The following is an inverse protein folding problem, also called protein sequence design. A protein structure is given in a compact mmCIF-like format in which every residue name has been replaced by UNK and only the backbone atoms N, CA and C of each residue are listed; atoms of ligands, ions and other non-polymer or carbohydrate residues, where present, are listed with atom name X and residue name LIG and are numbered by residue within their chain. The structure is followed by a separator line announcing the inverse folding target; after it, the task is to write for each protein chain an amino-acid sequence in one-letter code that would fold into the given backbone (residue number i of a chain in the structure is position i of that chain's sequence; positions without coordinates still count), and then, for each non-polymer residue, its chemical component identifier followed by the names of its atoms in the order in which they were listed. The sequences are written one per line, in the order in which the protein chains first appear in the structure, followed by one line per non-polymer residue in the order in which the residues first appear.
data_IF_536262842874
#
_entry.id   IF_536262842874
#
_cell.length_a   1.000
_cell.length_b   1.000
_cell.length_c   1.000
_cell.angle_alpha   90.00
_cell.angle_beta   90.00
_cell.angle_gamma   90.00
#
_symmetry.space_group_name_H-M   'P 1'
#
loop_
_entity.id
_entity.type
_entity.pdbx_description
1 polymer ?
#
# COMPACT_ATOMS: atom_id res chain seq x y z
N UNK A 1 7.47 8.13 -21.69
CA UNK A 1 7.39 6.40 -21.61
C UNK A 1 6.40 6.65 -22.81
N UNK A 2 6.77 6.34 -23.85
CA UNK A 2 5.91 5.98 -25.29
C UNK A 2 5.26 4.86 -25.24
N UNK A 3 4.16 4.70 -24.77
CA UNK A 3 3.15 3.65 -25.37
C UNK A 3 2.47 3.40 -26.73
N UNK A 4 2.97 2.68 -27.51
CA UNK A 4 2.84 2.20 -29.28
C UNK A 4 1.35 1.94 -28.80
N UNK A 5 0.93 2.25 -30.24
CA UNK A 5 -0.32 1.27 -30.94
C UNK A 5 -0.67 0.18 -30.31
N UNK A 6 -1.96 0.45 -29.80
CA UNK A 6 -3.32 -0.93 -29.89
C UNK A 6 -3.81 -0.01 -31.11
N UNK A 7 -3.65 -0.18 -32.26
CA UNK A 7 -4.57 0.27 -33.28
C UNK A 7 -4.79 -0.93 -33.85
N UNK A 8 -5.48 -2.12 -32.80
CA UNK A 8 -5.98 -3.85 -33.46
C UNK A 8 -6.96 -3.54 -32.96
N UNK A 9 -8.37 -3.41 -32.87
CA UNK A 9 -9.43 -3.90 -32.73
C UNK A 9 -11.03 -3.89 -33.55
N UNK A 10 -10.50 -2.63 -34.20
CA UNK A 10 -12.09 -1.99 -34.85
C UNK A 10 -12.17 -2.80 -36.32
N UNK A 11 -11.53 -3.20 -36.89
CA UNK A 11 -11.27 -3.99 -37.92
C UNK A 11 -11.65 -5.43 -38.17
N UNK A 12 -13.12 -5.93 -37.32
CA UNK A 12 -13.44 -7.46 -37.19
C UNK A 12 -14.60 -7.43 -37.41
N UNK A 13 -15.57 -6.19 -37.85
CA UNK A 13 -17.08 -6.13 -38.16
C UNK A 13 -17.47 -6.53 -39.34
N UNK A 14 -16.59 -7.23 -40.44
CA UNK A 14 -17.41 -6.96 -41.85
C UNK A 14 -16.83 -8.92 -42.31
N UNK A 15 -16.40 -9.26 -41.12
CA UNK A 15 -15.51 -10.68 -41.66
C UNK A 15 -16.12 -11.80 -41.14
N UNK A 16 -17.71 -12.06 -40.66
CA UNK A 16 -18.20 -13.68 -40.12
C UNK A 16 -18.90 -14.25 -41.55
N UNK A 17 -17.74 -14.49 -42.00
CA UNK A 17 -17.91 -15.77 -42.69
C UNK A 17 -18.63 -17.31 -42.01
N UNK A 18 -19.49 -17.15 -41.97
CA UNK A 18 -20.47 -18.18 -41.24
C UNK A 18 -20.18 -19.58 -41.82
N UNK A 19 -19.40 -20.54 -41.78
CA UNK A 19 -18.93 -21.73 -42.01
C UNK A 19 -19.91 -22.68 -41.30
N UNK A 20 -21.06 -22.61 -42.28
CA UNK A 20 -22.25 -23.50 -42.31
C UNK A 20 -21.26 -24.62 -43.01
N UNK A 21 -20.15 -25.13 -42.57
CA UNK A 21 -19.82 -26.47 -42.99
C UNK A 21 -20.42 -27.91 -41.76
N UNK A 22 -21.58 -28.40 -42.33
CA UNK A 22 -21.95 -29.50 -41.70
C UNK A 22 -23.41 -29.88 -41.55
N UNK A 23 -24.06 -28.95 -42.91
CA UNK A 23 -25.50 -29.30 -42.96
C UNK A 23 -25.65 -30.11 -44.09
N UNK A 24 -24.90 -31.38 -44.26
CA UNK A 24 -25.48 -32.32 -45.55
C UNK A 24 -27.12 -32.41 -45.52
N UNK A 25 -27.60 -31.56 -46.16
CA UNK A 25 -28.74 -32.16 -46.51
C UNK A 25 -28.87 -33.11 -47.52
N UNK A 26 -28.75 -34.29 -47.20
CA UNK A 26 -29.14 -35.55 -47.83
C UNK A 26 -30.52 -35.59 -48.04
N UNK A 27 -31.18 -34.77 -49.03
CA UNK A 27 -32.17 -34.85 -49.26
C UNK A 27 -32.36 -36.38 -50.21
N UNK A 28 -32.65 -37.32 -50.15
CA UNK A 28 -33.14 -38.58 -50.79
C UNK A 28 -34.11 -37.98 -52.53
N UNK A 29 -32.55 -38.00 -53.09
CA UNK A 29 -32.77 -37.64 -54.55
C UNK A 29 -33.58 -38.51 -54.98
N UNK A 30 -35.21 -38.48 -54.81
CA UNK A 30 -36.13 -39.54 -55.49
C UNK A 30 -35.69 -39.59 -56.71
N UNK A 31 -35.17 -40.29 -57.43
CA UNK A 31 -34.91 -40.23 -59.27
C UNK A 31 -36.21 -40.52 -59.97
N UNK A 32 -36.72 -39.07 -60.30
CA UNK A 32 -38.11 -38.81 -61.17
C UNK A 32 -37.27 -40.28 -62.10
N UNK A 33 -38.09 -41.11 -61.86
CA UNK A 33 -38.14 -42.52 -62.90
C UNK A 33 -38.57 -42.03 -63.90
N UNK A 34 -38.21 -41.22 -65.10
CA UNK A 34 -38.39 -41.03 -66.28
C UNK A 34 -39.46 -42.18 -66.84
N UNK A 35 -40.76 -41.82 -66.66
CA UNK A 35 -41.67 -43.16 -67.11
C UNK A 35 -41.08 -42.98 -69.01
N UNK A 36 -40.87 -43.88 -69.49
CA UNK A 36 -39.99 -44.02 -70.85
C UNK A 36 -41.41 -43.92 -72.02
N UNK A 37 -41.08 -43.57 -72.87
CA UNK A 37 -42.22 -43.16 -74.12
C UNK A 37 -41.56 -44.36 -74.69
N UNK A 38 -42.72 -45.18 -74.30
CA UNK A 38 -42.70 -46.60 -75.19
C UNK A 38 -43.16 -46.55 -76.62
N UNK A 39 -42.91 -46.46 -78.16
CA UNK A 39 -43.32 -46.84 -79.16
C UNK A 39 -43.39 -48.34 -79.21
N UNK A 40 -44.67 -48.51 -79.17
CA UNK A 40 -45.38 -49.76 -79.58
C UNK A 40 -45.66 -49.94 -81.27
N UNK A 41 -45.01 -50.83 -81.93
CA UNK A 41 -44.49 -51.16 -83.53
C UNK A 41 -45.03 -50.01 -84.48
N UNK A 42 -44.94 -48.69 -84.18
CA UNK A 42 -45.34 -47.67 -85.08
C UNK A 42 -46.78 -47.12 -85.38
N UNK A 43 -47.51 -47.93 -83.97
CA UNK A 43 -48.91 -47.85 -84.40
C UNK A 43 -49.56 -46.79 -82.98
N UNK A 44 -50.52 -45.41 -83.35
CA UNK A 44 -50.59 -44.66 -82.37
C UNK A 44 -52.20 -45.29 -81.54
N UNK A 45 -51.62 -45.84 -80.52
CA UNK A 45 -52.68 -47.24 -79.85
C UNK A 45 -53.78 -46.26 -78.93
N UNK A 46 -53.36 -44.93 -78.86
CA UNK A 46 -54.46 -44.15 -77.84
C UNK A 46 -54.18 -42.81 -78.30
N UNK A 47 -56.13 -42.56 -78.37
CA UNK A 47 -56.07 -41.19 -79.07
C UNK A 47 -55.95 -40.07 -78.17
N UNK A 48 -56.91 -40.42 -76.66
CA UNK A 48 -56.83 -39.48 -75.62
C UNK A 48 -56.78 -40.21 -74.12
N UNK A 49 -56.15 -39.84 -73.24
CA UNK A 49 -55.70 -40.47 -71.56
C UNK A 49 -56.81 -39.43 -71.08
N UNK A 50 -57.35 -39.56 -70.42
CA UNK A 50 -58.70 -38.87 -69.55
C UNK A 50 -58.73 -39.65 -68.11
N UNK A 51 -58.60 -38.91 -67.05
CA UNK A 51 -58.86 -38.99 -65.33
C UNK A 51 -60.14 -38.14 -65.69
N UNK A 52 -61.14 -38.45 -65.24
CA UNK A 52 -62.46 -38.38 -64.62
C UNK A 52 -63.10 -38.84 -63.12
N UNK A 53 -63.38 -38.37 -62.41
CA UNK A 53 -63.95 -38.60 -61.25
C UNK A 53 -63.35 -40.47 -60.36
N UNK A 54 -61.85 -39.93 -60.19
CA UNK A 54 -61.00 -41.25 -60.02
C UNK A 54 -61.37 -42.02 -61.00
N UNK A 55 -61.91 -42.52 -61.92
CA UNK A 55 -61.55 -43.22 -63.21
C UNK A 55 -60.77 -42.99 -64.15
N UNK A 56 -59.74 -44.53 -64.80
CA UNK A 56 -58.97 -43.80 -65.87
C UNK A 56 -59.55 -44.32 -67.46
N UNK A 57 -60.32 -43.47 -67.90
CA UNK A 57 -60.35 -43.85 -69.21
C UNK A 57 -59.55 -43.84 -70.67
N UNK A 58 -59.52 -44.39 -71.54
CA UNK A 58 -58.65 -44.85 -72.26
C UNK A 58 -59.50 -45.23 -73.43
N UNK A 59 -59.46 -43.98 -75.16
CA UNK A 59 -59.81 -44.15 -76.43
C UNK A 59 -58.85 -44.34 -77.04
N UNK A 60 -59.31 -45.95 -77.85
CA UNK A 60 -58.43 -46.68 -78.77
C UNK A 60 -58.84 -46.48 -80.34
N UNK A 61 -57.85 -46.28 -81.42
CA UNK A 61 -58.22 -45.81 -82.64
C UNK A 61 -58.60 -47.02 -83.67
N UNK A 62 -57.62 -48.22 -83.23
CA UNK A 62 -58.20 -49.62 -83.97
C UNK A 62 -57.80 -50.76 -82.58
N UNK A 63 -57.93 -51.66 -82.97
CA UNK A 63 -57.99 -52.93 -82.53
C UNK A 63 -57.56 -53.78 -81.79
N UNK A 64 -56.22 -53.15 -81.39
CA UNK A 64 -54.80 -53.80 -80.59
C UNK A 64 -55.52 -54.89 -79.99
N UNK A 65 -54.71 -56.32 -80.23
CA UNK A 65 -55.04 -57.91 -79.10
C UNK A 65 -54.84 -57.03 -77.75
N UNK A 66 -55.91 -57.11 -77.16
CA UNK A 66 -56.17 -57.43 -75.52
C UNK A 66 -55.15 -56.72 -74.78
N UNK A 67 -53.89 -58.09 -74.91
CA UNK A 67 -52.61 -58.04 -74.48
C UNK A 67 -51.88 -56.26 -74.37
N UNK A 68 -52.23 -56.04 -75.81
CA UNK A 68 -51.52 -54.79 -75.90
C UNK A 68 -51.78 -53.25 -75.01
N UNK A 69 -53.22 -53.32 -75.06
CA UNK A 69 -53.87 -52.26 -74.20
C UNK A 69 -54.02 -52.53 -72.45
N UNK A 70 -53.70 -53.43 -71.99
CA UNK A 70 -52.98 -54.19 -70.92
C UNK A 70 -52.18 -53.61 -70.17
N UNK A 71 -50.86 -53.75 -71.16
CA UNK A 71 -49.37 -53.57 -71.31
C UNK A 71 -49.16 -52.20 -70.82
N UNK A 72 -49.83 -50.87 -71.78
CA UNK A 72 -49.94 -50.23 -71.14
C UNK A 72 -50.69 -49.19 -69.88
N UNK A 73 -52.18 -49.96 -69.52
CA UNK A 73 -52.30 -49.72 -68.28
C UNK A 73 -51.60 -49.87 -67.28
N UNK A 74 -50.95 -51.33 -67.44
CA UNK A 74 -50.12 -51.48 -66.43
C UNK A 74 -48.79 -50.85 -66.07
N UNK A 75 -48.14 -50.07 -67.22
CA UNK A 75 -47.23 -49.13 -67.29
C UNK A 75 -47.38 -48.02 -66.65
N UNK A 76 -48.73 -47.49 -66.79
CA UNK A 76 -49.22 -46.06 -66.66
C UNK A 76 -49.47 -46.36 -65.21
N UNK A 77 -49.89 -47.00 -64.53
CA UNK A 77 -50.27 -47.50 -63.18
C UNK A 77 -49.08 -47.51 -62.30
N UNK A 78 -47.92 -48.43 -62.95
CA UNK A 78 -46.70 -48.20 -62.04
C UNK A 78 -46.28 -47.10 -61.79
N UNK A 79 -46.05 -45.92 -63.54
CA UNK A 79 -45.48 -44.64 -63.12
C UNK A 79 -46.12 -44.15 -62.29
N UNK A 80 -47.69 -44.33 -62.16
CA UNK A 80 -48.60 -43.10 -61.31
C UNK A 80 -48.27 -43.46 -59.86
N UNK A 81 -47.97 -44.71 -59.47
CA UNK A 81 -47.86 -45.54 -58.33
C UNK A 81 -46.27 -44.98 -57.66
N UNK A 82 -45.50 -45.24 -58.44
CA UNK A 82 -43.81 -43.96 -58.69
C UNK A 82 -43.92 -42.94 -58.08
N UNK A 83 -44.68 -41.87 -58.92
CA UNK A 83 -45.04 -40.56 -58.27
C UNK A 83 -45.93 -40.26 -57.27
N UNK A 84 -46.75 -41.26 -57.00
CA UNK A 84 -47.56 -41.03 -55.39
C UNK A 84 -46.08 -41.37 -54.19
N UNK A 85 -45.20 -42.48 -54.45
CA UNK A 85 -44.30 -42.89 -53.64
C UNK A 85 -43.65 -41.68 -53.26
N UNK A 86 -43.41 -40.89 -54.86
CA UNK A 86 -42.54 -39.64 -54.56
C UNK A 86 -42.89 -38.43 -54.09
N UNK A 87 -44.05 -38.21 -53.92
CA UNK A 87 -44.63 -37.24 -53.22
C UNK A 87 -44.70 -37.14 -51.99
N UNK A 88 -45.00 -38.50 -51.32
CA UNK A 88 -45.11 -38.88 -50.44
C UNK A 88 -43.50 -38.79 -49.26
N UNK A 89 -42.79 -39.02 -50.36
CA UNK A 89 -41.30 -38.59 -49.89
C UNK A 89 -40.48 -37.35 -49.79
N UNK A 90 -40.94 -36.67 -51.06
CA UNK A 90 -40.96 -35.11 -50.62
C UNK A 90 -41.61 -34.45 -49.30
N UNK A 91 -43.09 -34.99 -49.85
CA UNK A 91 -43.59 -34.60 -48.26
C UNK A 91 -42.99 -34.71 -47.03
N UNK A 92 -42.45 -35.71 -46.96
CA UNK A 92 -41.66 -35.62 -45.68
C UNK A 92 -40.23 -35.34 -45.61
N UNK A 93 -39.69 -35.17 -46.57
CA UNK A 93 -38.41 -34.26 -46.43
C UNK A 93 -38.83 -32.60 -46.29
N UNK A 94 -39.72 -32.36 -46.80
CA UNK A 94 -40.41 -30.71 -46.78
C UNK A 94 -40.63 -30.82 -44.82
N UNK A 95 -41.15 -31.57 -44.74
CA UNK A 95 -41.57 -31.60 -43.03
C UNK A 95 -40.47 -31.70 -42.17
N UNK A 96 -39.59 -32.54 -42.38
CA UNK A 96 -38.25 -32.54 -41.76
C UNK A 96 -37.68 -31.05 -41.95
N UNK A 97 -37.74 -30.91 -42.95
CA UNK A 97 -36.42 -29.40 -43.24
C UNK A 97 -37.93 -28.03 -42.49
N UNK A 98 -38.98 -28.15 -42.63
CA UNK A 98 -39.62 -27.80 -41.73
C UNK A 98 -39.37 -27.33 -40.06
N UNK A 99 -39.00 -28.86 -39.63
CA UNK A 99 -39.05 -28.60 -38.12
C UNK A 99 -37.14 -28.35 -37.82
N UNK A 100 -36.40 -28.35 -38.85
CA UNK A 100 -35.02 -28.28 -38.46
C UNK A 100 -34.98 -26.76 -38.77
N UNK A 101 -35.32 -25.59 -39.40
CA UNK A 101 -36.07 -24.13 -39.37
C UNK A 101 -36.29 -23.43 -38.42
N UNK A 102 -37.52 -24.63 -37.97
CA UNK A 102 -38.04 -24.05 -36.40
C UNK A 102 -36.92 -24.18 -35.26
N UNK A 103 -36.01 -25.17 -34.92
CA UNK A 103 -35.25 -25.32 -34.42
C UNK A 103 -33.39 -24.83 -34.48
N UNK A 104 -33.13 -24.38 -35.66
CA UNK A 104 -32.40 -23.25 -35.85
C UNK A 104 -32.84 -21.78 -36.21
N UNK A 105 -34.38 -21.38 -35.82
CA UNK A 105 -34.91 -20.15 -35.20
C UNK A 105 -34.80 -20.00 -33.68
N UNK A 106 -34.81 -21.21 -33.06
CA UNK A 106 -34.21 -20.92 -31.57
C UNK A 106 -33.36 -21.07 -31.53
N UNK A 107 -32.70 -21.86 -31.86
CA UNK A 107 -30.50 -21.44 -31.27
C UNK A 107 -30.26 -19.73 -31.77
N UNK A 108 -30.55 -19.41 -32.97
CA UNK A 108 -30.32 -18.18 -33.34
C UNK A 108 -30.89 -17.38 -32.17
N UNK A 109 -32.43 -17.41 -32.27
CA UNK A 109 -33.09 -16.53 -30.77
C UNK A 109 -31.92 -16.80 -29.38
N UNK A 110 -31.53 -17.85 -29.16
CA UNK A 110 -30.99 -17.83 -27.84
C UNK A 110 -29.27 -17.71 -28.08
N UNK A 111 -29.31 -17.98 -29.19
CA UNK A 111 -27.26 -16.88 -29.50
C UNK A 111 -27.84 -15.31 -29.11
N UNK A 112 -28.56 -15.00 -29.90
CA UNK A 112 -28.75 -13.37 -29.60
C UNK A 112 -28.97 -12.92 -28.35
N UNK A 113 -29.44 -13.59 -27.57
CA UNK A 113 -30.11 -12.87 -26.06
C UNK A 113 -28.45 -13.90 -25.32
N UNK A 114 -27.32 -14.67 -25.71
CA UNK A 114 -26.56 -14.90 -24.83
C UNK A 114 -25.59 -13.54 -25.22
N UNK A 115 -25.77 -13.43 -26.93
CA UNK A 115 -24.73 -12.26 -26.92
C UNK A 115 -24.67 -10.76 -26.22
N UNK A 116 -25.98 -10.49 -26.11
CA UNK A 116 -26.27 -8.87 -25.30
C UNK A 116 -25.73 -9.25 -24.05
N UNK A 117 -26.10 -10.49 -23.03
CA UNK A 117 -25.78 -10.69 -21.74
C UNK A 117 -24.08 -10.46 -21.99
N UNK A 118 -23.17 -11.53 -22.88
CA UNK A 118 -22.07 -10.91 -22.61
C UNK A 118 -21.51 -9.79 -23.05
N UNK A 119 -22.59 -8.80 -23.90
CA UNK A 119 -21.93 -7.47 -24.11
C UNK A 119 -22.53 -6.57 -22.90
N UNK A 120 -22.99 -6.76 -22.00
CA UNK A 120 -23.15 -6.38 -20.64
C UNK A 120 -22.33 -6.90 -19.87
N UNK A 121 -21.91 -8.07 -19.57
CA UNK A 121 -20.86 -8.44 -19.04
C UNK A 121 -19.53 -7.87 -19.06
N UNK A 122 -19.14 -7.81 -20.09
CA UNK A 122 -17.90 -6.58 -21.00
C UNK A 122 -18.10 -5.13 -20.36
N UNK A 123 -19.07 -4.44 -20.75
CA UNK A 123 -19.31 -3.37 -20.05
C UNK A 123 -19.13 -3.13 -19.12
N UNK A 124 -19.82 -4.51 -17.70
CA UNK A 124 -19.49 -4.29 -16.20
C UNK A 124 -18.26 -4.59 -16.07
N UNK A 125 -17.41 -5.02 -16.61
CA UNK A 125 -15.78 -6.16 -16.40
C UNK A 125 -14.94 -4.61 -16.50
N UNK A 126 -15.32 -3.44 -17.56
CA UNK A 126 -14.78 -2.19 -18.51
C UNK A 126 -14.78 -1.37 -17.31
N UNK A 127 -16.16 -1.12 -16.75
CA UNK A 127 -15.96 -0.22 -15.42
C UNK A 127 -15.54 -0.44 -14.36
N UNK A 128 -15.29 -1.93 -13.82
CA UNK A 128 -14.74 -2.70 -13.11
C UNK A 128 -13.48 -2.25 -12.87
N UNK A 129 -12.33 -2.17 -14.46
CA UNK A 129 -11.29 -2.11 -14.71
C UNK A 129 -11.01 -0.84 -14.35
N UNK A 130 -11.66 0.69 -14.75
CA UNK A 130 -11.41 1.84 -14.51
C UNK A 130 -11.41 2.13 -13.00
N UNK A 131 -12.09 1.74 -12.28
CA UNK A 131 -12.24 1.84 -11.16
C UNK A 131 -11.19 1.26 -10.14
N UNK A 132 -10.62 0.38 -10.56
CA UNK A 132 -9.79 -0.43 -9.67
C UNK A 132 -8.51 0.63 -10.20
N UNK A 133 -8.04 1.00 -11.89
CA UNK A 133 -7.22 1.92 -11.55
C UNK A 133 -7.07 3.18 -11.02
N UNK A 134 -8.21 3.65 -10.98
CA UNK A 134 -8.32 4.89 -10.06
C UNK A 134 -7.98 4.57 -8.64
N UNK A 135 -8.53 3.29 -7.96
CA UNK A 135 -7.63 3.05 -6.82
C UNK A 135 -6.51 2.59 -6.71
N UNK A 136 -5.45 2.32 -7.51
CA UNK A 136 -4.06 2.33 -7.56
C UNK A 136 -4.12 2.98 -7.94
N UNK A 137 -4.02 4.20 -8.43
CA UNK A 137 -3.57 5.40 -8.77
C UNK A 137 -3.47 6.03 -7.41
N UNK A 138 -4.78 6.00 -6.38
CA UNK A 138 -5.07 6.45 -5.31
C UNK A 138 -4.14 6.14 -4.28
N UNK A 139 -3.99 4.98 -4.34
CA UNK A 139 -2.83 4.20 -3.58
C UNK A 139 -1.09 4.27 -3.92
N UNK A 140 -1.08 4.54 -4.92
CA UNK A 140 0.47 4.70 -5.54
C UNK A 140 0.72 6.57 -4.61
N UNK A 141 -0.43 7.29 -4.90
CA UNK A 141 -0.16 8.47 -4.28
C UNK A 141 0.25 8.75 -3.05
N UNK A 142 -0.47 7.74 -2.17
CA UNK A 142 -0.96 7.73 -0.42
C UNK A 142 0.45 7.01 0.01
N UNK A 143 0.76 6.02 -1.10
CA UNK A 143 2.32 5.08 -0.40
C UNK A 143 3.66 6.63 -0.83
N UNK A 144 3.56 7.25 -1.47
CA UNK A 144 4.60 8.31 -1.69
C UNK A 144 4.37 9.69 -0.52
N UNK A 145 2.94 9.98 -0.57
CA UNK A 145 2.72 10.67 1.11
C UNK A 145 3.44 9.93 2.02
N UNK A 146 2.97 8.75 2.31
CA UNK A 146 3.96 8.05 3.48
C UNK A 146 5.13 7.96 3.72
N UNK A 147 6.27 7.87 2.19
CA UNK A 147 7.58 7.64 2.39
C UNK A 147 8.23 9.25 3.08
N UNK A 148 7.25 10.06 2.42
CA UNK A 148 8.26 11.56 3.15
C UNK A 148 7.59 11.90 4.12
N UNK A 149 6.62 11.14 4.73
CA UNK A 149 6.31 11.62 6.37
C UNK A 149 7.45 10.30 7.21
N UNK A 150 7.81 9.52 6.34
CA UNK A 150 9.29 8.64 7.32
C UNK A 150 10.15 9.37 7.42
N UNK A 151 10.43 9.77 5.56
CA UNK A 151 11.77 10.51 5.62
C UNK A 151 11.51 11.76 6.68
N UNK A 152 10.77 12.52 6.56
CA UNK A 152 10.89 13.73 7.61
C UNK A 152 10.76 13.44 9.44
N UNK A 153 10.04 12.20 9.38
CA UNK A 153 10.04 11.69 10.71
C UNK A 153 11.66 10.97 11.27
N UNK A 154 12.16 10.65 10.34
CA UNK A 154 13.81 10.27 10.48
C UNK A 154 14.88 11.16 10.87
N UNK A 155 15.03 11.97 10.07
CA UNK A 155 15.44 13.39 10.14
C UNK A 155 15.33 13.83 11.32
N UNK A 156 13.82 13.99 11.98
CA UNK A 156 13.48 15.04 13.53
C UNK A 156 14.24 13.89 14.75
N UNK A 157 14.21 12.49 13.98
CA UNK A 157 14.89 11.49 15.39
C UNK A 157 16.68 12.00 15.23
N UNK A 158 16.75 11.82 14.65
CA UNK A 158 18.40 12.55 14.01
C UNK A 158 18.69 13.46 15.02
N UNK A 159 17.76 14.92 14.51
CA UNK A 159 17.94 15.91 15.62
C UNK A 159 17.93 16.01 16.67
N UNK A 160 16.70 15.33 17.34
CA UNK A 160 16.43 15.05 19.18
C UNK A 160 17.57 14.30 19.48
N UNK A 161 17.86 13.17 18.96
CA UNK A 161 18.93 12.38 19.22
C UNK A 161 20.27 13.44 19.35
N UNK A 162 20.75 14.19 18.57
CA UNK A 162 21.86 15.16 18.75
C UNK A 162 21.54 16.24 20.16
N UNK A 163 20.45 16.49 19.87
CA UNK A 163 19.99 17.67 21.28
C UNK A 163 20.00 16.98 22.79
N UNK A 164 19.79 15.79 22.89
CA UNK A 164 19.72 14.54 23.93
C UNK A 164 21.60 14.80 24.34
N UNK A 165 22.25 14.42 23.14
CA UNK A 165 23.53 14.29 23.44
C UNK A 165 23.70 15.65 24.09
N UNK A 166 23.88 16.90 23.43
CA UNK A 166 24.48 17.70 24.21
C UNK A 166 23.67 18.51 25.11
N UNK A 167 22.71 17.77 25.70
CA UNK A 167 21.71 18.48 26.82
C UNK A 167 22.60 17.41 28.29
N UNK A 168 22.79 16.22 27.73
CA UNK A 168 23.91 15.23 28.55
C UNK A 168 24.78 15.72 28.70
N UNK A 169 25.71 16.88 27.94
CA UNK A 169 26.90 17.06 27.94
C UNK A 169 26.65 18.30 28.91
N UNK A 170 26.03 19.58 28.74
CA UNK A 170 25.71 20.13 29.64
C UNK A 170 25.17 19.90 30.87
N UNK A 171 24.68 18.74 31.41
CA UNK A 171 24.36 18.27 32.53
C UNK A 171 25.91 17.97 33.62
N UNK A 172 26.69 17.22 32.61
CA UNK A 172 27.83 16.82 33.05
C UNK A 172 28.71 17.88 33.38
N UNK A 173 28.83 18.46 32.51
CA UNK A 173 29.45 20.17 33.09
C UNK A 173 28.68 21.23 34.24
N UNK A 174 27.78 20.86 34.09
CA UNK A 174 26.80 21.71 35.22
C UNK A 174 27.12 20.89 36.70
N UNK A 175 27.29 19.65 36.55
CA UNK A 175 27.44 19.00 37.58
C UNK A 175 28.77 18.90 38.68
N UNK A 176 29.89 19.21 37.73
CA UNK A 176 30.62 19.60 37.75
C UNK A 176 30.89 20.84 38.59
N UNK A 177 31.00 21.46 37.78
CA UNK A 177 30.87 23.15 38.11
C UNK A 177 29.87 23.37 39.78
N UNK A 178 29.10 22.22 39.78
CA UNK A 178 27.97 22.50 41.38
C UNK A 178 29.14 21.49 42.38
N UNK A 179 29.65 20.82 41.66
CA UNK A 179 31.11 20.05 42.80
C UNK A 179 32.23 21.11 43.66
N UNK A 180 32.72 21.40 42.38
CA UNK A 180 33.53 22.52 42.39
C UNK A 180 33.65 23.93 43.52
N UNK A 181 32.15 24.46 42.94
CA UNK A 181 31.59 25.32 43.83
C UNK A 181 31.37 24.63 45.53
N UNK A 182 30.92 23.37 45.74
CA UNK A 182 31.04 22.95 46.77
C UNK A 182 32.02 23.04 47.34
N UNK A 183 33.14 22.56 47.44
CA UNK A 183 34.12 22.79 47.41
C UNK A 183 35.08 24.15 47.97
N UNK A 184 34.57 24.95 46.72
CA UNK A 184 34.84 26.94 47.50
C UNK A 184 34.28 26.77 48.66
N UNK A 185 32.97 26.56 48.75
CA UNK A 185 31.94 27.20 49.47
C UNK A 185 32.83 26.63 50.82
N UNK A 186 32.96 25.23 51.19
CA UNK A 186 33.84 24.48 52.08
C UNK A 186 35.18 25.35 52.30
N UNK A 187 35.97 25.61 51.72
CA UNK A 187 37.17 26.33 51.71
C UNK A 187 37.27 27.80 52.11
N UNK A 188 36.16 28.58 51.60
CA UNK A 188 35.61 29.68 52.61
C UNK A 188 35.21 29.71 54.18
N UNK A 189 34.10 28.97 54.08
CA UNK A 189 33.73 28.51 55.54
C UNK A 189 34.64 28.06 56.51
N UNK A 190 36.05 27.59 56.21
CA UNK A 190 37.49 26.63 56.82
C UNK A 190 38.28 28.17 57.10
N UNK A 191 38.28 28.98 55.88
CA UNK A 191 38.63 30.25 55.89
C UNK A 191 38.15 31.13 57.05
N UNK A 192 37.04 31.30 57.17
CA UNK A 192 36.42 31.84 58.30
C UNK A 192 36.51 31.47 59.59
N UNK A 193 36.50 30.08 59.77
CA UNK A 193 36.61 29.42 60.64
C UNK A 193 37.81 30.12 61.26
N UNK A 194 39.13 29.49 60.62
CA UNK A 194 40.45 30.31 60.95
C UNK A 194 40.59 31.68 61.38
N UNK A 195 39.77 32.78 60.72
CA UNK A 195 40.21 33.88 61.21
C UNK A 195 39.19 34.36 62.30
N UNK A 196 38.04 33.61 62.76
CA UNK A 196 38.19 33.70 64.52
C UNK A 196 38.98 32.94 65.75
N UNK A 197 39.53 31.82 64.51
CA UNK A 197 40.52 31.55 65.63
C UNK A 197 41.76 32.28 65.91
N UNK A 198 42.11 33.19 64.62
CA UNK A 198 43.13 34.09 64.91
C UNK A 198 42.52 35.06 65.94
N UNK A 199 41.76 35.30 65.68
CA UNK A 199 40.45 37.09 66.59
C UNK A 199 40.50 36.11 68.37
N UNK A 200 40.32 34.81 68.69
CA UNK A 200 40.31 34.14 69.79
C UNK A 200 41.96 33.95 70.66
N UNK A 201 42.80 33.53 69.01
CA UNK A 201 43.76 33.68 69.78
C UNK A 201 44.55 34.83 70.10
N UNK A 202 44.23 35.86 70.19
CA UNK A 202 44.96 37.40 70.28
C UNK A 202 45.28 37.32 72.06
N UNK A 203 46.82 37.77 72.30
CA UNK A 203 46.94 37.58 73.27
C UNK A 203 46.69 38.85 74.30
N UNK A 204 46.11 38.92 75.22
CA UNK A 204 45.93 40.31 76.21
C UNK A 204 47.51 40.60 76.82
N UNK A 205 48.14 41.48 76.99
CA UNK A 205 49.14 42.43 77.37
C UNK A 205 49.08 42.37 78.69
N UNK A 206 49.60 41.63 79.72
CA UNK A 206 49.24 41.82 80.82
C UNK A 206 49.89 43.04 81.60
N UNK A 207 49.93 43.68 82.61
CA UNK A 207 50.51 44.66 82.84
C UNK A 207 52.05 44.60 83.74
N UNK A 208 52.67 45.46 82.87
CA UNK A 208 54.66 44.92 83.21
C UNK A 208 55.23 43.95 81.78
N UNK A 209 54.02 43.67 80.92
CA UNK A 209 54.88 42.89 79.84
C UNK A 209 54.66 43.14 78.37
N UNK A 210 55.93 42.75 77.77
CA UNK A 210 56.00 43.95 76.41
C UNK A 210 55.50 43.14 75.27
N UNK A 211 55.31 41.48 75.36
CA UNK A 211 54.75 40.39 74.52
C UNK A 211 54.03 39.46 75.17
N UNK A 212 53.21 39.36 74.03
CA UNK A 212 51.97 38.11 74.08
C UNK A 212 51.86 37.24 72.99
N UNK A 213 51.81 35.75 73.34
CA UNK A 213 51.06 34.69 72.13
C UNK A 213 49.97 34.38 73.06
N UNK A 214 49.42 34.06 72.04
CA UNK A 214 48.20 32.87 72.12
C UNK A 214 47.94 32.09 71.39
N UNK A 215 46.94 30.98 71.27
CA UNK A 215 46.68 30.20 70.52
C UNK A 215 44.70 30.03 70.76
N UNK A 216 44.11 29.72 70.10
CA UNK A 216 42.82 29.79 69.83
C UNK A 216 42.46 29.15 68.81
N UNK A 217 41.02 28.75 69.37
CA UNK A 217 40.00 27.55 68.33
C UNK A 217 39.12 28.50 67.61
N UNK A 218 38.49 28.40 66.25
CA UNK A 218 37.71 28.84 65.87
C UNK A 218 36.74 28.22 64.96
N UNK A 219 35.19 28.35 65.31
CA UNK A 219 33.98 26.95 64.48
C UNK A 219 33.32 28.08 63.65
N UNK A 220 32.81 27.83 62.33
CA UNK A 220 31.96 28.64 61.72
C UNK A 220 30.98 27.47 60.80
N UNK A 221 29.70 27.03 61.18
CA UNK A 221 28.96 26.05 60.51
C UNK A 221 29.99 24.74 60.75
N UNK A 222 30.18 23.93 60.03
CA UNK A 222 30.75 22.49 60.18
C UNK A 222 32.27 22.48 60.06
N UNK A 223 33.01 23.63 60.14
CA UNK A 223 34.31 23.79 59.71
C UNK A 223 35.08 24.02 61.27
N UNK A 224 36.27 23.79 61.48
CA UNK A 224 36.77 24.08 62.40
C UNK A 224 38.37 24.69 62.33
N UNK A 225 38.93 25.69 62.89
CA UNK A 225 40.07 25.96 62.59
C UNK A 225 41.29 26.13 63.82
N UNK A 226 42.66 26.35 63.79
CA UNK A 226 43.25 26.49 65.26
C UNK A 226 44.23 28.03 64.52
N UNK A 227 44.30 29.06 65.57
CA UNK A 227 44.93 30.18 65.25
C UNK A 227 45.88 30.37 66.45
N UNK A 228 46.94 30.77 65.81
CA UNK A 228 48.18 31.48 67.02
C UNK A 228 48.51 32.94 66.48
N UNK A 229 48.46 34.24 67.66
CA UNK A 229 48.69 35.58 67.57
C UNK A 229 49.77 35.76 68.46
N UNK A 230 50.91 36.64 68.00
CA UNK A 230 51.90 37.11 68.44
C UNK A 230 51.07 38.88 69.08
N UNK A 231 51.16 39.59 69.92
CA UNK A 231 51.77 41.19 70.19
C UNK A 231 52.61 41.43 71.09
N UNK A 232 53.17 42.60 70.42
CA UNK A 232 54.59 42.94 70.79
C UNK A 232 53.81 44.74 70.99
N UNK A 233 54.46 45.20 72.05
CA UNK A 233 54.28 46.74 72.79
C UNK A 233 55.58 47.02 72.89
N UNK A 234 55.68 48.12 72.16
CA UNK A 234 57.09 48.99 71.56
C UNK A 234 56.83 49.64 72.66
N UNK A 235 56.35 50.62 73.47
CA UNK A 235 56.03 51.69 74.24
C UNK A 235 56.31 50.95 75.87
N UNK A 236 57.04 51.65 77.13
CA UNK A 236 56.63 51.10 78.10
C UNK A 236 55.72 50.90 78.72
N UNK A 237 55.29 49.73 79.08
CA UNK A 237 53.81 48.90 79.41
C UNK A 237 53.74 49.72 81.38
N UNK A 238 54.11 50.49 81.93
CA UNK A 238 53.66 51.61 82.98
C UNK A 238 53.69 52.73 82.66
N UNK A 239 54.14 53.34 81.53
CA UNK A 239 53.47 54.48 81.37
C UNK A 239 52.49 54.67 80.66
N UNK A 240 51.97 55.88 81.12
CA UNK A 240 50.08 56.58 80.77
C UNK A 240 50.11 57.20 79.44
N UNK A 241 51.43 56.61 78.44
CA UNK A 241 51.60 57.53 77.04
C UNK A 241 51.20 57.05 75.83
N UNK A 242 51.66 56.99 74.81
CA UNK A 242 51.03 56.97 73.63
C UNK A 242 51.29 55.39 73.32
N UNK A 243 50.53 54.37 73.80
CA UNK A 243 51.11 52.89 73.08
C UNK A 243 51.17 52.52 72.10
N UNK A 244 52.12 51.80 71.67
CA UNK A 244 52.23 51.34 69.88
C UNK A 244 52.39 50.52 70.16
N UNK A 245 51.65 49.00 69.49
CA UNK A 245 51.45 47.70 69.08
C UNK A 245 51.22 46.77 67.81
N UNK A 246 52.37 46.08 67.77
CA UNK A 246 52.38 45.33 66.57
C UNK A 246 51.72 44.02 66.66
N UNK A 247 50.37 43.48 65.95
CA UNK A 247 50.12 41.65 66.27
C UNK A 247 50.22 41.41 64.93
N UNK A 248 50.40 39.99 65.01
CA UNK A 248 51.23 39.07 63.72
C UNK A 248 49.98 38.33 64.06
N UNK A 249 49.74 37.32 63.06
CA UNK A 249 48.50 35.89 63.38
C UNK A 249 48.65 35.15 61.99
N UNK A 250 48.72 34.03 62.65
CA UNK A 250 48.09 32.37 61.71
C UNK A 250 46.96 31.74 62.17
N UNK A 251 46.27 31.30 60.81
CA UNK A 251 45.07 30.33 61.29
C UNK A 251 45.34 29.52 59.95
N UNK A 252 45.06 27.87 60.45
CA UNK A 252 45.06 26.99 59.69
C UNK A 252 44.06 26.22 59.72
N UNK A 253 42.79 25.94 58.90
CA UNK A 253 41.83 25.45 59.05
C UNK A 253 42.07 23.63 59.11
N UNK A 254 41.27 23.16 59.92
CA UNK A 254 41.45 21.61 60.38
C UNK A 254 41.04 20.78 59.53
N UNK A 255 40.07 21.38 58.60
CA UNK A 255 38.57 20.25 58.06
C UNK A 255 38.90 20.28 56.98
N UNK A 256 39.72 22.10 55.96
CA UNK A 256 40.00 21.75 55.09
C UNK A 256 41.11 22.64 54.70
N UNK A 257 42.32 22.41 54.06
CA UNK A 257 43.88 22.35 53.79
C UNK A 257 43.90 24.11 53.87
N UNK A 258 43.29 24.79 54.39
CA UNK A 258 43.11 26.55 54.28
C UNK A 258 44.00 27.20 55.33
N UNK A 259 45.02 27.63 54.37
CA UNK A 259 45.31 28.94 55.37
C UNK A 259 45.61 29.92 55.71
N UNK A 260 45.17 31.00 56.70
CA UNK A 260 45.14 32.55 56.57
C UNK A 260 46.20 33.16 57.48
N UNK A 261 46.21 34.22 57.34
CA UNK A 261 47.60 35.42 57.99
C UNK A 261 47.67 36.62 57.99
N UNK A 262 47.42 37.49 58.71
CA UNK A 262 47.23 39.17 58.98
C UNK A 262 48.17 39.61 60.25
N UNK A 263 48.24 40.32 60.04
CA UNK A 263 49.07 41.77 60.69
C UNK A 263 48.68 42.67 60.72
N UNK A 264 48.87 43.73 62.14
CA UNK A 264 48.52 44.97 61.82
C UNK A 264 49.07 46.14 63.10
N UNK A 265 49.35 47.12 62.97
CA UNK A 265 49.68 48.25 63.91
C UNK A 265 48.45 49.20 64.54
N UNK A 266 48.59 48.82 65.90
CA UNK A 266 47.50 50.01 66.79
C UNK A 266 48.41 50.50 67.18
N UNK A 267 47.91 52.33 67.50
CA UNK A 267 48.34 52.99 68.18
C UNK A 267 46.98 53.65 69.52
N UNK A 268 47.40 53.63 70.41
CA UNK A 268 46.06 54.30 70.98
C UNK A 268 47.22 55.51 72.37
N UNK A 269 46.60 56.64 72.10
CA UNK A 269 46.81 57.93 73.58
C UNK A 269 45.84 58.09 74.20
#
# INVERSE_FOLDING_TARGET
MKIKNYSLLFNNILGLAVLLSGWSFASPRAAAQACPAQTIDGVTVISSVSFQNFQLNITTAEVATEGSTQNAVDNLVSCNNANSTNIVSNANDIATNSTNIVSNANDIATNSTNIVSNANDIATNSTNIVSNANDIATNSTNIVSNANDIATNSTNIVSNANDIATNSTNIATNAADIADLKQDVKELRAGVASVIAMDNAEPELRPGHRFGIGVGFGTFQDETALGAAAKFLFTDPNSTGTAVTFKGSAGWGLNEDTFSAGAGLGISF
#
